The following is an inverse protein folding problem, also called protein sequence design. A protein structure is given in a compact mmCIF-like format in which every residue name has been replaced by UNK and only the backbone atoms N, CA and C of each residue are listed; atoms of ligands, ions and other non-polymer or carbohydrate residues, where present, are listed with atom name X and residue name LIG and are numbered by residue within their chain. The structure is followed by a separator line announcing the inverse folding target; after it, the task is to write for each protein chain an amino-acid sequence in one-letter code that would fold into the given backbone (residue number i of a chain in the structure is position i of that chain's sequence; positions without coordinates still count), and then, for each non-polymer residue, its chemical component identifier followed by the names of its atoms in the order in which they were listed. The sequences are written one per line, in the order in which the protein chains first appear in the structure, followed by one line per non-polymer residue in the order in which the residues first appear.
data_IF_508298633887
#
_entry.id   IF_508298633887
#
_cell.length_a   1.000
_cell.length_b   1.000
_cell.length_c   1.000
_cell.angle_alpha   90.00
_cell.angle_beta   90.00
_cell.angle_gamma   90.00
#
_symmetry.space_group_name_H-M   'P 1'
#
loop_
_entity.id
_entity.type
_entity.pdbx_description
1 polymer ?
#
# COMPACT_ATOMS: atom_id res chain seq x y z
N UNK A 1 -16.31 17.19 4.14
CA UNK A 1 -14.50 17.62 4.85
C UNK A 1 -13.98 16.53 4.89
N UNK A 2 -14.17 14.89 4.51
CA UNK A 2 -13.41 13.75 4.31
C UNK A 2 -12.70 13.93 3.06
N UNK A 3 -13.59 14.12 1.56
CA UNK A 3 -12.66 14.01 0.68
C UNK A 3 -11.38 15.05 0.59
N UNK A 4 -11.48 16.54 1.49
CA UNK A 4 -10.45 17.35 1.13
C UNK A 4 -9.10 16.37 1.63
N UNK A 5 -9.70 16.02 3.29
CA UNK A 5 -8.24 15.48 4.28
C UNK A 5 -7.45 14.06 2.87
N UNK A 6 -8.55 13.44 2.03
CA UNK A 6 -7.89 12.58 1.39
C UNK A 6 -7.57 12.83 0.31
N UNK A 7 -7.84 13.86 -0.77
CA UNK A 7 -7.22 14.49 -1.60
C UNK A 7 -5.64 15.05 -1.30
N UNK A 8 -5.65 15.92 0.05
CA UNK A 8 -4.41 15.93 0.66
C UNK A 8 -3.73 14.68 0.50
N UNK A 9 -3.56 13.43 1.05
CA UNK A 9 -2.97 12.60 1.50
C UNK A 9 -2.77 11.53 0.46
N UNK A 10 -3.41 11.84 -0.81
CA UNK A 10 -2.94 11.32 -2.20
C UNK A 10 -1.75 12.42 -2.57
N UNK A 11 -2.00 13.20 -2.36
CA UNK A 11 -1.50 14.47 -3.43
C UNK A 11 0.06 14.68 -2.44
N UNK A 12 0.17 14.21 -1.10
CA UNK A 12 1.45 13.43 -0.44
C UNK A 12 2.07 12.64 -0.88
N UNK A 13 1.18 11.31 -1.17
CA UNK A 13 1.65 10.17 -2.17
C UNK A 13 2.59 10.52 -3.15
N UNK A 14 2.08 11.21 -3.66
CA UNK A 14 2.49 11.23 -4.78
C UNK A 14 4.01 12.24 -4.63
N UNK A 15 4.02 12.99 -4.05
CA UNK A 15 5.26 14.14 -3.80
C UNK A 15 6.29 12.87 -2.73
N UNK A 16 5.43 12.05 -2.11
CA UNK A 16 6.50 10.95 -1.86
C UNK A 16 7.09 10.08 -3.00
N UNK A 17 6.43 9.52 -3.77
CA UNK A 17 6.93 8.97 -4.98
C UNK A 17 8.04 9.98 -5.97
N UNK A 18 7.65 10.87 -6.09
CA UNK A 18 8.54 11.80 -6.48
C UNK A 18 9.89 11.75 -6.45
N UNK A 19 9.57 11.83 -4.85
CA UNK A 19 10.85 11.92 -4.03
C UNK A 19 11.86 10.88 -3.79
N UNK A 20 11.02 9.70 -3.93
CA UNK A 20 10.98 8.41 -4.17
C UNK A 20 12.37 7.93 -5.22
N UNK A 21 11.10 8.67 -6.31
CA UNK A 21 11.82 8.42 -7.73
C UNK A 21 13.42 9.29 -8.39
N UNK A 22 13.66 10.28 -6.95
CA UNK A 22 15.00 11.07 -7.21
C UNK A 22 15.94 10.79 -6.56
N UNK A 23 15.57 9.98 -5.30
CA UNK A 23 16.15 8.77 -4.59
C UNK A 23 17.02 7.65 -4.98
N UNK A 24 16.39 7.29 -6.32
CA UNK A 24 16.74 6.04 -7.02
C UNK A 24 17.78 5.96 -7.87
N UNK A 25 18.92 6.12 -7.30
CA UNK A 25 20.57 6.65 -8.35
C UNK A 25 21.47 7.33 -7.47
N UNK A 26 20.83 7.70 -5.84
CA UNK A 26 21.64 8.41 -4.89
C UNK A 26 21.71 7.49 -4.01
N UNK A 27 22.91 7.68 -3.44
CA UNK A 27 23.25 7.37 -2.02
C UNK A 27 22.94 7.92 -0.94
N UNK A 28 21.70 9.33 -1.04
CA UNK A 28 21.44 10.08 -0.08
C UNK A 28 20.86 9.59 1.10
N UNK A 29 21.96 9.29 2.19
CA UNK A 29 21.36 8.22 3.38
C UNK A 29 20.35 9.38 4.35
N UNK A 30 20.12 10.82 3.94
CA UNK A 30 19.84 12.03 4.71
C UNK A 30 18.44 12.20 4.14
N UNK A 31 18.33 12.16 2.71
CA UNK A 31 17.16 12.10 1.97
C UNK A 31 16.21 10.54 2.46
N UNK A 32 16.52 9.59 2.35
CA UNK A 32 16.26 8.87 2.51
C UNK A 32 15.59 8.49 4.05
N UNK A 33 16.17 8.99 5.06
CA UNK A 33 15.35 9.11 6.00
C UNK A 33 14.33 9.89 6.21
N UNK A 34 14.35 11.35 5.46
CA UNK A 34 13.63 12.52 5.75
C UNK A 34 12.46 11.47 4.64
N UNK A 35 12.54 10.94 3.53
CA UNK A 35 11.09 9.89 2.96
C UNK A 35 10.57 9.36 3.74
N UNK A 36 11.34 8.41 4.47
CA UNK A 36 10.65 7.62 5.17
C UNK A 36 10.19 8.10 6.83
N UNK A 37 10.39 9.44 7.34
CA UNK A 37 9.65 10.06 8.14
C UNK A 37 8.69 10.29 7.45
N UNK A 38 8.29 10.87 6.29
CA UNK A 38 7.14 11.49 6.06
C UNK A 38 6.21 10.62 5.41
N UNK A 39 6.48 8.61 4.94
CA UNK A 39 5.62 7.68 4.54
C UNK A 39 5.38 7.38 6.34
N UNK A 40 5.71 7.76 7.02
CA UNK A 40 5.63 7.55 8.35
C UNK A 40 4.58 8.35 8.66
N UNK A 41 4.18 9.43 8.79
CA UNK A 41 3.79 10.57 8.87
C UNK A 41 2.30 10.37 8.35
N UNK A 42 2.26 10.10 7.03
CA UNK A 42 1.50 9.50 6.14
C UNK A 42 0.66 8.76 6.65
N UNK A 43 1.13 7.42 6.81
CA UNK A 43 0.66 6.23 7.98
C UNK A 43 0.07 6.50 8.73
N UNK A 44 0.14 7.41 10.08
CA UNK A 44 -0.30 8.21 10.80
C UNK A 44 -1.60 8.62 10.67
N UNK A 45 -1.50 9.53 9.44
CA UNK A 45 -2.75 10.43 9.66
C UNK A 45 -3.88 9.15 8.73
N UNK A 46 -3.47 8.10 7.73
CA UNK A 46 -4.31 7.24 7.43
C UNK A 46 -4.90 6.53 8.34
N UNK A 47 -4.05 5.63 9.56
CA UNK A 47 -4.82 4.95 10.29
C UNK A 47 -5.72 5.65 11.23
N UNK A 48 -6.64 4.73 11.43
CA UNK A 48 -8.09 5.30 12.49
C UNK A 48 -7.68 5.24 14.16
N UNK A 49 -6.52 4.48 14.19
CA UNK A 49 -6.41 4.98 15.64
C UNK A 49 -4.66 4.62 15.44
N UNK A 50 -3.87 4.31 16.91
CA UNK A 50 -2.30 4.56 16.71
C UNK A 50 -1.24 3.61 15.90
N UNK A 51 -0.64 4.07 15.61
CA UNK A 51 0.19 3.48 14.48
C UNK A 51 0.44 2.18 15.38
N UNK A 52 1.07 2.20 16.65
CA UNK A 52 1.40 0.83 17.32
C UNK A 52 0.25 -0.24 17.38
N UNK A 53 -0.93 0.43 17.73
CA UNK A 53 -2.17 -0.63 17.82
C UNK A 53 -2.41 -0.88 15.84
N UNK A 54 -2.54 -0.23 15.41
CA UNK A 54 -3.02 -0.41 13.87
C UNK A 54 -1.96 -1.53 13.30
N UNK A 55 -0.96 -1.15 13.41
CA UNK A 55 0.24 -2.61 12.89
C UNK A 55 0.36 -3.90 13.50
N UNK A 56 -0.13 -3.94 14.68
CA UNK A 56 -0.52 -5.17 15.38
C UNK A 56 -1.49 -6.07 15.11
N UNK A 57 -2.68 -5.33 13.90
CA UNK A 57 -4.02 -6.04 13.59
C UNK A 57 -3.26 -7.03 12.59
N UNK A 58 -4.40 -8.17 12.97
CA UNK A 58 -4.47 -9.02 11.11
C UNK A 58 -4.82 -8.03 9.87
N UNK A 59 -4.39 -8.37 8.73
CA UNK A 59 -4.33 -7.33 7.69
C UNK A 59 -5.84 -7.55 7.30
N UNK A 60 -6.86 -8.46 7.59
CA UNK A 60 -8.27 -8.29 7.49
C UNK A 60 -8.90 -7.09 8.24
N UNK A 61 -8.20 -7.52 9.94
CA UNK A 61 -8.72 -6.47 10.72
C UNK A 61 -8.27 -5.09 9.91
N UNK A 62 -6.83 -4.54 9.71
CA UNK A 62 -6.44 -3.25 9.20
C UNK A 62 -7.37 -2.90 8.24
N UNK A 63 -7.61 -3.90 7.35
CA UNK A 63 -8.60 -3.50 6.25
C UNK A 63 -10.04 -3.27 6.27
N UNK A 64 -10.85 -4.08 7.34
CA UNK A 64 -11.83 -3.70 8.63
C UNK A 64 -11.75 -2.28 8.88
N UNK A 65 -11.08 -1.80 9.41
CA UNK A 65 -10.72 -1.01 10.41
C UNK A 65 -10.71 0.34 9.41
N UNK A 66 -9.73 0.56 8.05
CA UNK A 66 -9.97 1.27 7.26
C UNK A 66 -11.17 1.53 6.91
N UNK A 67 -11.87 0.67 6.50
CA UNK A 67 -13.17 0.46 6.24
C UNK A 67 -14.37 1.07 6.97
N UNK A 68 -14.32 1.12 8.25
CA UNK A 68 -15.23 1.33 9.25
C UNK A 68 -15.68 3.07 9.59
N UNK A 69 -17.07 2.38 9.66
CA UNK A 69 -17.59 4.02 9.44
C UNK A 69 -17.40 4.87 7.96
N UNK A 70 -17.12 4.50 7.15
CA UNK A 70 -16.86 4.74 5.74
C UNK A 70 -17.85 4.30 4.44
N UNK A 71 -18.76 4.76 3.86
CA UNK A 71 -19.19 4.32 2.73
C UNK A 71 -18.68 3.10 1.49
N UNK A 72 -18.90 2.31 1.00
CA UNK A 72 -18.46 1.22 0.06
C UNK A 72 -17.18 1.74 -0.75
N UNK A 73 -17.35 2.85 -1.26
CA UNK A 73 -16.49 3.48 -2.34
C UNK A 73 -15.43 3.97 -1.67
N UNK A 74 -15.44 4.95 -0.30
CA UNK A 74 -14.70 5.77 0.53
C UNK A 74 -14.13 4.42 1.16
N UNK A 75 -14.19 3.46 1.80
CA UNK A 75 -12.97 2.55 2.35
C UNK A 75 -12.59 1.44 1.70
N UNK A 76 -13.06 1.58 0.29
CA UNK A 76 -12.01 0.66 -0.86
C UNK A 76 -11.03 1.78 -1.28
N UNK A 77 -11.24 3.43 -1.44
CA UNK A 77 -10.53 3.91 -1.43
C UNK A 77 -9.29 4.43 -0.71
N UNK A 78 -9.51 4.52 0.87
CA UNK A 78 -8.65 4.33 1.58
C UNK A 78 -7.87 3.41 2.07
N UNK A 79 -8.48 1.78 1.39
CA UNK A 79 -7.73 0.56 1.10
C UNK A 79 -6.27 0.97 0.29
N UNK A 80 -6.63 1.37 -0.72
CA UNK A 80 -6.03 1.78 -2.02
C UNK A 80 -4.78 2.55 -1.88
N UNK A 81 -5.02 3.86 -0.70
CA UNK A 81 -4.60 4.92 -0.88
C UNK A 81 -3.28 3.92 0.30
N UNK A 82 -4.01 3.13 1.40
CA UNK A 82 -2.68 2.28 2.16
C UNK A 82 -1.87 1.72 1.34
N UNK A 83 -2.61 1.00 0.62
CA UNK A 83 -1.64 -0.13 -0.45
C UNK A 83 -0.83 0.84 -1.31
N UNK A 84 -0.63 1.82 -1.76
CA UNK A 84 0.05 2.62 -2.15
C UNK A 84 1.28 3.47 -1.76
N UNK A 85 0.78 3.92 -0.14
CA UNK A 85 1.77 4.18 0.71
C UNK A 85 2.56 3.24 1.04
N UNK A 86 2.21 1.96 1.37
CA UNK A 86 3.25 1.19 1.35
C UNK A 86 4.25 0.26 0.36
N UNK A 87 3.58 0.42 -0.66
CA UNK A 87 4.42 0.15 -1.91
C UNK A 87 5.36 1.41 -2.06
N UNK A 88 5.59 2.35 -1.83
CA UNK A 88 6.51 3.59 -2.25
C UNK A 88 7.58 3.40 -0.80
N UNK A 89 6.94 3.02 0.24
CA UNK A 89 7.90 2.73 1.67
C UNK A 89 8.35 1.14 1.19
N UNK A 90 7.66 0.37 0.83
CA UNK A 90 8.72 -0.72 0.23
C UNK A 90 10.13 -0.84 -0.40
N UNK A 91 9.84 0.67 -1.83
CA UNK A 91 10.89 0.98 -1.81
C UNK A 91 12.32 1.68 -1.26
N UNK A 92 11.66 2.58 -0.56
CA UNK A 92 12.75 3.28 0.35
C UNK A 92 13.34 2.15 1.33
N UNK A 93 12.56 0.72 1.83
CA UNK A 93 13.19 -0.12 2.57
C UNK A 93 14.39 -0.94 1.75
N UNK A 94 13.56 -1.42 0.40
CA UNK A 94 15.16 -1.63 -0.45
C UNK A 94 16.23 -0.86 -0.65
N UNK A 95 16.06 0.80 -1.15
CA UNK A 95 17.24 2.03 -0.99
C UNK A 95 18.18 1.42 -0.29
N UNK A 96 17.58 1.55 1.13
CA UNK A 96 18.31 0.84 2.47
C UNK A 96 18.62 -0.22 2.98
N UNK A 97 18.79 -1.10 1.45
CA UNK A 97 19.39 -2.89 1.92
C UNK A 97 18.19 -3.73 2.90
N UNK A 98 17.11 -3.02 2.95
CA UNK A 98 16.12 -3.92 3.96
C UNK A 98 15.63 -4.51 3.19
N UNK A 99 15.68 -5.68 2.59
CA UNK A 99 14.54 -5.79 1.80
C UNK A 99 14.06 -7.21 2.23
N UNK A 100 14.10 -7.99 3.28
CA UNK A 100 13.51 -8.42 4.30
C UNK A 100 12.23 -7.49 4.75
N UNK A 101 12.03 -5.72 4.70
CA UNK A 101 10.61 -5.35 5.31
C UNK A 101 10.44 -4.82 3.92
N UNK A 102 11.61 -4.26 3.22
CA UNK A 102 10.54 -4.52 1.54
C UNK A 102 9.92 -5.34 0.81
N UNK A 103 9.98 -6.59 1.26
CA UNK A 103 9.12 -7.85 0.38
C UNK A 103 7.97 -7.96 1.74
N UNK A 104 8.06 -7.60 3.01
CA UNK A 104 6.21 -7.58 4.08
C UNK A 104 5.79 -6.43 3.25
N UNK A 105 5.94 -5.72 3.07
CA UNK A 105 5.83 -4.08 3.05
C UNK A 105 5.03 -4.13 1.47
N UNK A 106 5.90 -4.82 0.15
CA UNK A 106 4.94 -5.44 -1.44
C UNK A 106 3.60 -6.51 -0.52
N UNK A 107 3.97 -7.25 -0.45
CA UNK A 107 2.98 -8.55 0.31
C UNK A 107 2.14 -7.92 0.89
N UNK A 108 2.33 -6.81 2.12
CA UNK A 108 0.90 -6.37 2.40
C UNK A 108 0.05 -5.48 1.64
N UNK A 109 0.80 -4.42 0.58
CA UNK A 109 0.44 -3.71 -0.24
C UNK A 109 -0.23 -4.75 -1.65
N UNK A 110 -0.08 -5.89 -1.98
CA UNK A 110 -0.40 -6.37 -2.60
C UNK A 110 -1.98 -7.39 -2.33
N UNK A 111 -1.84 -7.99 -1.03
CA UNK A 111 -2.93 -8.41 -0.36
C UNK A 111 -4.24 -7.43 -0.26
N UNK A 112 -3.46 -6.07 0.19
CA UNK A 112 -5.22 -5.30 0.55
C UNK A 112 -5.58 -4.70 -1.14
N UNK A 113 -5.10 -4.75 -1.87
CA UNK A 113 -5.27 -4.33 -3.31
C UNK A 113 -6.10 -5.09 -3.45
N UNK A 114 -5.88 -6.65 -3.76
CA UNK A 114 -6.44 -7.92 -4.02
C UNK A 114 -7.70 -7.96 -3.87
N UNK A 115 -7.93 -7.82 -2.53
CA UNK A 115 -9.03 -7.78 -1.12
C UNK A 115 -9.96 -6.32 -1.94
N UNK A 116 -9.55 -5.93 -1.87
CA UNK A 116 -10.23 -4.17 -3.12
C UNK A 116 -10.97 -4.69 -4.62
N UNK A 117 -9.83 -5.06 -4.92
CA UNK A 117 -10.13 -5.56 -6.60
C UNK A 117 -10.95 -6.90 -6.92
N UNK A 118 -11.56 -7.78 -5.57
CA UNK A 118 -12.12 -8.79 -5.79
C UNK A 118 -13.40 -8.42 -5.45
N UNK A 119 -13.78 -6.96 -5.04
CA UNK A 119 -15.05 -6.49 -4.80
C UNK A 119 -15.37 -5.42 -6.18
N UNK A 120 -14.49 -4.72 -6.79
CA UNK A 120 -14.46 -3.93 -7.87
C UNK A 120 -14.59 -4.67 -9.21
N UNK A 121 -15.09 -4.05 -10.63
CA UNK A 121 -15.04 -4.29 -11.75
C UNK A 121 -13.58 -5.01 -12.08
N UNK A 122 -13.55 -5.81 -12.86
CA UNK A 122 -12.09 -6.10 -13.65
C UNK A 122 -10.82 -5.18 -14.29
N UNK A 123 -11.38 -3.85 -14.33
CA UNK A 123 -10.48 -3.03 -15.15
C UNK A 123 -10.76 -1.95 -14.01
N UNK A 124 -11.47 -1.80 -12.69
CA UNK A 124 -11.39 -0.96 -11.38
C UNK A 124 -9.51 -0.19 -11.73
N UNK A 125 -9.49 0.53 -10.83
CA UNK A 125 -8.46 1.32 -10.39
C UNK A 125 -7.80 0.46 -9.22
N UNK A 126 -8.43 -0.58 -8.24
CA UNK A 126 -7.65 -1.85 -7.76
C UNK A 126 -6.92 -2.38 -8.92
N UNK A 127 -7.66 -3.20 -9.52
CA UNK A 127 -6.98 -3.87 -10.74
C UNK A 127 -5.77 -3.72 -10.96
N UNK A 128 -5.67 -1.88 -11.59
CA UNK A 128 -4.27 -1.48 -12.46
C UNK A 128 -3.72 -1.49 -11.32
N UNK A 129 -3.79 -1.17 -10.02
CA UNK A 129 -2.86 -1.27 -8.97
C UNK A 129 -2.38 -2.57 -8.90
N UNK A 130 -3.05 -4.04 -8.83
CA UNK A 130 -2.48 -5.11 -8.71
C UNK A 130 -1.63 -5.48 -9.78
N UNK A 131 -2.19 -5.42 -11.42
CA UNK A 131 -0.79 -5.14 -12.10
C UNK A 131 0.33 -4.29 -12.02
N UNK A 132 0.16 -3.13 -11.41
CA UNK A 132 1.77 -2.67 -11.09
C UNK A 132 2.47 -3.08 -9.53
N UNK A 133 1.42 -3.61 -8.59
CA UNK A 133 2.61 -4.31 -7.76
C UNK A 133 2.69 -5.87 -7.85
N UNK A 134 2.30 -6.54 -8.20
CA UNK A 134 2.63 -8.02 -8.82
C UNK A 134 3.84 -8.38 -9.01
N UNK A 135 4.23 -7.84 -10.30
CA UNK A 135 5.47 -7.80 -10.80
C UNK A 135 6.47 -7.53 -9.96
N UNK A 136 6.18 -7.02 -8.55
CA UNK A 136 7.16 -6.33 -8.08
C UNK A 136 7.41 -7.48 -6.45
N UNK A 137 6.99 -8.79 -6.54
CA UNK A 137 6.44 -9.69 -5.50
C UNK A 137 6.83 -10.64 -5.95
N UNK A 138 8.02 -11.23 -5.02
CA UNK A 138 8.35 -12.80 -5.46
C UNK A 138 7.25 -13.76 -5.28
N UNK A 139 6.67 -14.66 -6.86
CA UNK A 139 5.91 -15.43 -6.35
C UNK A 139 6.20 -16.33 -5.49
N UNK A 140 7.21 -16.88 -5.22
CA UNK A 140 7.47 -17.83 -4.78
C UNK A 140 7.73 -17.68 -2.92
N UNK A 141 7.45 -16.64 -2.92
CA UNK A 141 7.44 -15.85 -1.30
C UNK A 141 6.00 -15.93 -1.00
N UNK A 142 5.51 -15.59 -1.79
CA UNK A 142 4.01 -15.16 -1.33
C UNK A 142 3.49 -15.76 -0.26
N UNK A 143 2.99 -15.46 0.42
CA UNK A 143 2.18 -16.48 1.75
C UNK A 143 0.79 -16.70 0.94
N UNK A 144 0.74 -17.63 1.35
CA UNK A 144 -0.69 -18.59 0.75
C UNK A 144 -2.02 -17.66 0.53
N UNK A 145 -2.63 -17.17 1.69
CA UNK A 145 -3.46 -15.92 1.38
C UNK A 145 -3.45 -14.92 0.44
N UNK A 146 -2.38 -14.31 -0.20
CA UNK A 146 -1.86 -13.80 -1.16
C UNK A 146 -2.09 -14.30 -2.19
N UNK A 147 -0.97 -15.57 -2.15
CA UNK A 147 -1.65 -16.52 -3.41
C UNK A 147 -2.90 -17.13 -3.68
N UNK A 148 -3.50 -17.34 -2.95
CA UNK A 148 -4.86 -18.16 -3.90
C UNK A 148 -6.15 -16.53 -4.01
N UNK A 149 -5.77 -15.35 -3.56
CA UNK A 149 -6.56 -14.11 -3.91
C UNK A 149 -5.85 -13.68 -4.90
N UNK A 150 -4.66 -13.86 -5.22
CA UNK A 150 -3.71 -13.26 -6.83
C UNK A 150 -4.46 -14.64 -7.74
N UNK A 151 -4.68 -15.49 -7.61
CA UNK A 151 -5.05 -16.72 -8.64
C UNK A 151 -6.59 -16.51 -9.09
N UNK A 152 -7.17 -16.04 -8.26
CA UNK A 152 -8.94 -15.61 -8.08
C UNK A 152 -8.92 -14.36 -8.78
N UNK A 153 -8.10 -13.41 -8.61
CA UNK A 153 -8.35 -12.06 -9.17
C UNK A 153 -7.72 -12.29 -11.15
N UNK A 154 -6.37 -13.21 -11.35
CA UNK A 154 -6.20 -13.88 -12.38
C UNK A 154 -7.23 -14.45 -13.14
N UNK A 155 -7.42 -15.32 -12.82
CA UNK A 155 -8.93 -16.65 -13.49
C UNK A 155 -9.87 -15.13 -13.70
N UNK A 156 -10.28 -13.93 -13.15
CA UNK A 156 -11.58 -13.33 -13.20
C UNK A 156 -11.27 -12.23 -14.52
N UNK A 157 -9.84 -11.78 -14.54
CA UNK A 157 -9.00 -11.13 -15.49
C UNK A 157 -9.12 -11.60 -16.59
N UNK A 158 -8.99 -12.82 -17.41
CA UNK A 158 -9.16 -13.57 -18.01
C UNK A 158 -10.59 -13.63 -19.38
#
# INVERSE_FOLDING_TARGET
MAGQRQDYILSEIERLRLFVARLTGSRDGAGLEEALRLAFSLQEKLFPRPAAEFLQLAVDDQIAALRAGESPAGGREKCLTYARLLAETATLYGLRGREDLAAGARQLALQITLTAALEETADGPAAALVRSLHPLVDREQLLPPVRERLELFLARVR
#
